data_IF_435223975763
#
_entry.id   IF_435223975763
#
_cell.length_a   1.000
_cell.length_b   1.000
_cell.length_c   1.000
_cell.angle_alpha   90.00
_cell.angle_beta   90.00
_cell.angle_gamma   90.00
#
_symmetry.space_group_name_H-M   'P 1'
#
loop_
_entity.id
_entity.type
_entity.pdbx_description
1 polymer ?
#
# COMPACT_ATOMS: atom_id res chain seq x y z
N UNK A 1 17.61 -3.96 5.66
CA UNK A 1 16.05 -3.73 5.76
C UNK A 1 15.43 -3.32 7.22
N UNK A 2 15.34 -2.06 7.24
CA UNK A 2 13.97 -1.99 8.42
C UNK A 2 12.91 -1.66 8.05
N UNK A 3 11.89 -1.36 7.06
CA UNK A 3 10.69 -1.07 6.96
C UNK A 3 9.90 -2.73 7.30
N UNK A 4 9.02 -1.93 7.75
CA UNK A 4 7.74 -2.71 8.06
C UNK A 4 6.91 -2.37 7.31
N UNK A 5 6.11 -3.67 6.49
CA UNK A 5 4.96 -3.64 5.93
C UNK A 5 3.50 -3.66 6.69
N UNK A 6 3.33 -4.29 7.92
CA UNK A 6 2.72 -4.17 8.76
C UNK A 6 2.80 -2.95 9.83
N UNK A 7 3.32 -1.91 9.76
CA UNK A 7 3.40 -0.96 10.71
C UNK A 7 2.09 -0.17 10.94
N UNK A 8 0.81 0.08 9.76
CA UNK A 8 -0.45 0.68 9.93
C UNK A 8 -1.13 -0.66 10.82
N UNK A 9 -1.05 -1.88 10.70
CA UNK A 9 -1.78 -2.54 11.48
C UNK A 9 -0.89 -2.84 13.06
N UNK A 10 -0.29 -1.97 13.43
CA UNK A 10 0.40 -1.82 14.32
C UNK A 10 0.24 -0.55 15.27
N UNK A 11 -0.48 0.62 14.70
CA UNK A 11 -0.84 1.32 15.30
C UNK A 11 -1.78 1.91 16.47
N UNK A 12 -2.59 0.93 17.02
CA UNK A 12 -3.08 0.40 18.07
C UNK A 12 -1.99 0.36 19.13
N UNK A 13 -1.75 -1.01 19.30
CA UNK A 13 -0.58 -1.32 19.85
C UNK A 13 0.99 -0.49 20.63
N UNK A 14 1.29 0.30 19.16
CA UNK A 14 2.12 1.43 19.43
C UNK A 14 1.69 2.81 20.21
N UNK A 15 0.46 2.99 20.26
CA UNK A 15 0.17 4.35 20.63
C UNK A 15 -0.28 3.73 22.14
N UNK A 16 -0.70 2.94 22.45
CA UNK A 16 -0.47 2.41 23.54
C UNK A 16 0.99 2.12 24.57
N UNK A 17 1.17 1.51 24.00
CA UNK A 17 3.11 0.94 24.71
C UNK A 17 3.86 3.02 24.74
N UNK A 18 3.51 4.04 23.68
CA UNK A 18 3.58 5.28 23.75
C UNK A 18 3.15 5.89 25.30
N UNK A 19 2.50 5.27 25.51
CA UNK A 19 1.51 5.70 27.07
C UNK A 19 0.42 6.94 26.82
N UNK A 20 -0.19 6.99 25.49
CA UNK A 20 -1.68 7.36 25.35
C UNK A 20 -2.64 6.96 25.76
N UNK A 21 -3.66 7.54 26.49
CA UNK A 21 -4.51 6.64 26.70
C UNK A 21 -5.72 7.70 25.68
N UNK A 22 -6.85 6.43 25.86
CA UNK A 22 -8.50 6.49 25.28
C UNK A 22 -7.58 6.14 23.37
N UNK A 23 -7.23 5.33 23.24
CA UNK A 23 -6.53 5.40 22.06
C UNK A 23 -7.72 4.60 21.04
N UNK A 24 -8.05 5.14 20.22
CA UNK A 24 -8.84 4.68 19.33
C UNK A 24 -8.31 4.60 17.70
N UNK A 25 -7.99 3.66 16.79
CA UNK A 25 -7.71 3.55 15.48
C UNK A 25 -9.00 3.18 14.59
N UNK A 26 -9.05 3.89 13.54
CA UNK A 26 -9.84 3.23 12.41
C UNK A 26 -9.03 3.13 11.04
N UNK A 27 -9.71 2.00 10.25
CA UNK A 27 -9.41 1.82 8.63
C UNK A 27 -9.52 2.43 8.09
N UNK A 28 -8.92 3.40 6.96
CA UNK A 28 -9.62 4.52 6.09
C UNK A 28 -8.82 3.60 4.67
N UNK A 29 -10.39 2.87 3.98
CA UNK A 29 -9.82 1.93 3.31
C UNK A 29 -9.91 2.81 1.90
N UNK A 30 -9.20 2.64 0.74
CA UNK A 30 -9.59 2.92 -0.53
C UNK A 30 -9.94 1.76 -1.56
N UNK A 31 -11.08 1.63 -1.92
CA UNK A 31 -11.81 0.67 -2.65
C UNK A 31 -12.00 1.34 -4.38
N UNK A 32 -11.34 1.20 -5.27
CA UNK A 32 -11.44 0.68 -6.55
C UNK A 32 -11.88 0.06 -7.65
N UNK A 33 -12.62 0.59 -8.49
CA UNK A 33 -13.18 0.04 -9.71
C UNK A 33 -13.48 0.83 -10.84
N UNK A 34 -13.43 0.40 -11.76
CA UNK A 34 -14.02 1.27 -12.96
C UNK A 34 -14.62 2.19 -13.23
N UNK A 35 -15.97 1.95 -12.15
CA UNK A 35 -16.71 2.93 -11.82
C UNK A 35 -15.95 4.69 -11.29
N UNK A 36 -14.39 4.31 -10.93
CA UNK A 36 -13.99 5.25 -10.43
C UNK A 36 -12.45 5.64 -10.97
N UNK A 37 -12.54 6.11 -12.12
CA UNK A 37 -11.60 7.14 -13.06
C UNK A 37 -10.71 7.79 -12.54
N UNK A 38 -11.37 8.64 -11.70
CA UNK A 38 -10.32 9.59 -10.70
C UNK A 38 -8.81 8.34 -9.88
N UNK A 39 -9.82 7.36 -9.31
CA UNK A 39 -8.53 6.88 -8.14
C UNK A 39 -7.73 5.97 -9.01
N UNK A 40 -8.63 4.96 -10.28
CA UNK A 40 -7.81 4.41 -10.71
C UNK A 40 -6.65 5.08 -11.35
N UNK A 41 -6.52 6.45 -11.95
CA UNK A 41 -5.56 7.13 -12.67
C UNK A 41 -4.61 7.79 -11.28
N UNK A 42 -5.35 8.44 -10.44
CA UNK A 42 -4.63 8.85 -9.16
C UNK A 42 -3.55 7.92 -8.10
N UNK A 43 -4.50 6.85 -8.21
CA UNK A 43 -4.33 5.93 -6.85
C UNK A 43 -3.65 5.00 -7.29
N UNK A 44 -3.92 3.97 -8.28
CA UNK A 44 -3.22 2.52 -9.01
C UNK A 44 -2.18 3.50 -10.43
N UNK A 45 -2.26 3.95 -10.99
CA UNK A 45 -1.44 4.47 -11.89
C UNK A 45 -0.48 5.28 -11.62
N UNK A 46 -0.51 6.16 -10.92
CA UNK A 46 -0.01 7.09 -10.47
C UNK A 46 0.62 7.61 -9.09
N UNK A 47 0.67 6.52 -8.02
CA UNK A 47 0.62 6.54 -6.90
C UNK A 47 1.33 4.79 -6.35
N UNK A 48 0.62 3.96 -6.69
CA UNK A 48 0.94 2.45 -6.52
C UNK A 48 2.19 1.97 -6.86
N UNK A 49 1.98 1.81 -8.62
CA UNK A 49 2.92 1.23 -9.97
C UNK A 49 3.98 2.04 -9.53
N UNK A 50 3.98 3.31 -9.63
CA UNK A 50 5.28 4.00 -9.67
C UNK A 50 6.11 3.92 -7.87
N UNK A 51 5.30 3.70 -6.93
CA UNK A 51 6.25 3.32 -5.66
C UNK A 51 6.44 1.60 -5.71
N UNK A 52 5.83 0.99 -6.88
CA UNK A 52 6.57 -0.56 -6.44
C UNK A 52 7.76 -0.13 -7.65
N UNK A 53 7.65 0.59 -8.57
CA UNK A 53 9.05 0.56 -9.40
C UNK A 53 10.16 0.96 -9.32
N UNK A 54 9.79 1.92 -8.38
CA UNK A 54 11.05 2.57 -7.60
C UNK A 54 11.55 1.78 -6.50
N UNK A 55 11.21 0.73 -6.08
CA UNK A 55 11.92 -0.48 -5.63
C UNK A 55 12.59 -1.40 -6.29
N UNK A 56 12.30 -1.52 -7.90
CA UNK A 56 13.06 -2.69 -8.62
C UNK A 56 14.44 -3.04 -8.72
N UNK A 57 15.30 -1.75 -8.94
CA UNK A 57 16.63 -1.75 -8.64
C UNK A 57 17.04 -2.67 -7.37
N UNK A 58 17.16 -2.18 -6.12
CA UNK A 58 16.83 -3.00 -4.76
C UNK A 58 16.60 -4.33 -4.85
N UNK A 59 15.22 -4.55 -5.43
CA UNK A 59 14.87 -6.12 -5.28
C UNK A 59 15.62 -6.96 -6.20
N UNK A 60 16.38 -6.24 -7.54
CA UNK A 60 16.64 -7.41 -8.00
C UNK A 60 18.17 -7.65 -7.42
N UNK A 61 19.15 -6.36 -6.76
CA UNK A 61 20.72 -6.39 -6.57
C UNK A 61 20.42 -7.45 -5.19
N UNK A 62 19.23 -7.47 -4.58
CA UNK A 62 18.61 -8.25 -3.13
C UNK A 62 18.53 -9.86 -3.55
N UNK A 63 18.04 -9.98 -4.95
CA UNK A 63 17.80 -11.12 -5.66
C UNK A 63 16.20 -11.69 -4.66
N UNK A 64 15.76 -10.85 -4.79
CA UNK A 64 14.27 -11.31 -3.88
C UNK A 64 13.60 -11.27 -5.52
N UNK A 65 13.51 -11.05 -6.79
CA UNK A 65 12.77 -11.43 -7.19
C UNK A 65 13.78 -11.65 -8.42
N UNK A 66 13.07 -12.04 -9.95
CA UNK A 66 14.05 -12.27 -10.99
C UNK A 66 13.15 -11.45 -12.14
N UNK A 67 14.06 -10.46 -12.72
CA UNK A 67 13.65 -9.41 -13.83
C UNK A 67 12.37 -10.06 -14.20
N UNK A 68 12.19 -11.00 -15.17
CA UNK A 68 11.43 -11.75 -15.94
C UNK A 68 9.88 -11.41 -14.95
N UNK A 69 10.39 -11.88 -13.47
CA UNK A 69 8.73 -12.50 -12.75
C UNK A 69 8.83 -10.34 -12.63
N UNK A 70 9.63 -9.48 -12.10
CA UNK A 70 8.91 -8.41 -11.95
C UNK A 70 8.01 -7.45 -13.05
N UNK A 71 8.43 -7.52 -14.14
CA UNK A 71 8.15 -6.97 -15.15
C UNK A 71 6.50 -7.72 -15.37
N UNK A 72 6.34 -9.01 -15.61
CA UNK A 72 5.28 -9.91 -15.41
C UNK A 72 4.45 -9.54 -14.01
N UNK A 73 4.80 -8.92 -13.20
CA UNK A 73 4.12 -8.48 -12.19
C UNK A 73 3.80 -6.96 -12.13
N UNK A 74 4.29 -5.84 -12.62
CA UNK A 74 4.41 -4.72 -12.82
C UNK A 74 3.16 -4.67 -13.99
N UNK A 75 3.32 -5.36 -14.94
CA UNK A 75 2.32 -5.91 -16.15
C UNK A 75 0.85 -5.82 -15.51
N UNK A 76 0.66 -6.90 -14.56
CA UNK A 76 -0.60 -7.30 -13.82
C UNK A 76 -0.86 -6.51 -12.99
N UNK A 77 -0.26 -5.89 -12.36
CA UNK A 77 -0.20 -4.81 -11.40
C UNK A 77 -1.45 -3.60 -12.14
N UNK A 78 -0.78 -3.12 -13.46
CA UNK A 78 -1.71 -2.18 -14.67
C UNK A 78 -2.86 -2.98 -14.65
N UNK A 79 -2.91 -4.22 -15.14
CA UNK A 79 -4.28 -4.56 -15.10
C UNK A 79 -5.44 -4.51 -14.28
N UNK A 80 -5.12 -4.50 -12.90
CA UNK A 80 -5.83 -4.05 -11.90
C UNK A 80 -7.01 -2.75 -12.29
N UNK A 81 -5.89 -1.55 -13.16
CA UNK A 81 -6.49 -0.62 -13.52
C UNK A 81 -7.37 -0.24 -15.07
N UNK A 82 -7.33 -1.93 -15.76
CA UNK A 82 -8.32 -1.77 -16.69
C UNK A 82 -9.69 -2.20 -16.58
N UNK A 83 -11.00 -2.20 -17.37
CA UNK A 83 -12.10 -2.65 -17.34
C UNK A 83 -12.20 -3.72 -16.57
N UNK A 84 -12.79 -3.98 -15.64
CA UNK A 84 -13.38 -5.48 -14.97
C UNK A 84 -12.22 -5.63 -14.13
N UNK A 85 -11.15 -4.46 -13.35
CA UNK A 85 -10.22 -4.69 -12.73
C UNK A 85 -10.46 -4.05 -11.52
N UNK A 86 -10.21 -4.13 -9.91
CA UNK A 86 -10.43 -3.77 -8.77
C UNK A 86 -9.65 -3.92 -7.83
N UNK A 87 -8.90 -2.95 -6.98
CA UNK A 87 -7.89 -2.51 -5.95
C UNK A 87 -8.32 -1.96 -4.61
N UNK A 88 -7.55 -2.79 -3.54
CA UNK A 88 -8.17 -2.43 -2.27
C UNK A 88 -6.87 -1.72 -1.25
N UNK A 89 -6.85 -0.81 -1.06
CA UNK A 89 -5.61 -0.35 -0.02
C UNK A 89 -6.16 0.51 1.27
N UNK A 90 -5.67 -0.14 2.36
CA UNK A 90 -5.95 0.41 3.98
C UNK A 90 -4.98 0.81 4.19
N UNK A 91 -5.20 1.95 4.43
CA UNK A 91 -4.69 3.43 5.99
C UNK A 91 -4.94 3.03 7.34
N UNK A 92 -4.27 2.87 7.93
CA UNK A 92 -5.02 3.19 9.42
C UNK A 92 -4.63 4.52 10.07
N UNK A 93 -5.48 4.93 10.45
CA UNK A 93 -5.42 6.23 11.51
C UNK A 93 -5.91 6.29 12.93
N UNK A 94 -5.28 6.94 14.15
CA UNK A 94 -4.45 6.55 15.05
C UNK A 94 -4.98 7.83 16.06
N UNK A 95 -6.12 7.73 16.78
CA UNK A 95 -6.01 8.84 17.73
C UNK A 95 -6.17 8.05 19.39
N UNK A 96 -5.06 9.17 20.09
CA UNK A 96 -4.58 9.29 21.58
C UNK A 96 -4.75 10.37 22.44
N UNK A 97 -5.05 10.59 23.70
CA UNK A 97 -4.93 11.61 24.69
C UNK A 97 -3.71 11.39 25.26
N UNK A 98 -2.51 12.34 25.81
CA UNK A 98 -1.40 12.21 26.50
C UNK A 98 -1.89 11.88 27.99
#
# INVERSE_FOLDING_TARGET
MKGNSLIGRQVYPLLQKSGFREVRVDPRMVYIDSSKPELVDGFILKTIIPMVEGVKKQALEMKMMKEEKWEKGIKELHETAESGGTFCYTFFKGWGVK
#
